data_IF_129143219351
#
_entry.id   IF_129143219351
#
_cell.length_a   1.000
_cell.length_b   1.000
_cell.length_c   1.000
_cell.angle_alpha   90.00
_cell.angle_beta   90.00
_cell.angle_gamma   90.00
#
_symmetry.space_group_name_H-M   'P 1'
#
loop_
_entity.id
_entity.type
_entity.pdbx_description
1 polymer ?
#
# COMPACT_ATOMS: atom_id res chain seq x y z
N UNK A 1 1.85 38.30 10.23
CA UNK A 1 1.75 37.09 10.18
C UNK A 1 2.39 36.45 11.36
N UNK A 2 1.43 35.88 12.41
CA UNK A 2 1.17 35.81 13.79
C UNK A 2 1.84 34.01 13.50
N UNK A 3 3.20 34.14 14.59
CA UNK A 3 3.60 32.79 15.10
C UNK A 3 2.18 32.11 15.74
N UNK A 4 1.68 31.27 16.00
CA UNK A 4 1.17 30.20 16.56
C UNK A 4 2.05 30.11 17.25
N UNK A 5 1.87 30.92 18.13
CA UNK A 5 2.74 29.96 19.74
C UNK A 5 2.25 28.23 19.83
N UNK A 6 3.83 27.90 19.53
CA UNK A 6 3.54 26.29 19.55
C UNK A 6 3.37 25.90 21.16
N UNK A 7 1.80 25.33 21.39
CA UNK A 7 0.91 25.23 22.17
C UNK A 7 2.01 23.57 22.53
N UNK A 8 2.12 23.22 23.99
CA UNK A 8 3.03 22.17 24.00
C UNK A 8 1.73 20.53 23.59
N UNK A 9 2.23 19.78 22.97
CA UNK A 9 1.91 18.77 22.83
C UNK A 9 1.03 18.21 24.01
N UNK A 10 -1.03 18.00 23.30
CA UNK A 10 -1.56 16.92 24.45
C UNK A 10 -0.83 16.07 24.98
N UNK A 11 -1.57 15.55 25.76
CA UNK A 11 -0.98 13.98 26.09
C UNK A 11 -1.26 13.10 25.15
N UNK A 12 -2.58 13.40 24.09
CA UNK A 12 -2.84 12.49 23.28
C UNK A 12 -2.22 12.62 22.04
N UNK A 13 -1.40 13.93 21.74
CA UNK A 13 -1.24 13.29 21.05
C UNK A 13 0.31 13.18 21.04
N UNK A 14 1.09 13.19 22.46
CA UNK A 14 1.91 12.29 22.72
C UNK A 14 2.03 10.89 22.74
N UNK A 15 0.93 10.50 23.00
CA UNK A 15 0.75 9.26 23.00
C UNK A 15 0.59 8.30 21.65
N UNK A 16 0.26 9.37 20.73
CA UNK A 16 0.17 9.07 19.36
C UNK A 16 1.74 9.33 18.20
N UNK A 17 2.57 10.12 19.19
CA UNK A 17 3.79 10.12 18.60
C UNK A 17 4.78 9.16 19.25
N UNK A 18 4.36 8.85 20.52
CA UNK A 18 5.40 7.45 21.01
C UNK A 18 5.25 6.44 20.29
N UNK A 19 3.77 5.89 20.24
CA UNK A 19 3.21 4.90 19.05
C UNK A 19 3.92 4.97 17.86
N UNK A 20 3.63 6.21 17.33
CA UNK A 20 3.86 5.94 15.82
C UNK A 20 5.80 5.76 15.62
N UNK A 21 6.61 6.48 16.49
CA UNK A 21 8.31 6.20 16.66
C UNK A 21 8.41 5.16 17.06
N UNK A 22 7.52 4.60 17.82
CA UNK A 22 7.55 2.81 18.07
C UNK A 22 7.48 1.65 17.17
N UNK A 23 6.47 2.43 16.25
CA UNK A 23 5.94 1.79 14.74
C UNK A 23 6.88 2.01 14.15
N UNK A 24 7.83 2.79 13.69
CA UNK A 24 8.74 3.38 12.74
C UNK A 24 9.55 2.76 13.18
N UNK A 25 10.16 2.16 14.01
CA UNK A 25 11.87 0.79 14.95
C UNK A 25 11.24 -0.26 14.26
N UNK A 26 10.03 -1.06 13.80
CA UNK A 26 9.70 -2.24 13.71
C UNK A 26 8.64 -1.93 12.03
N UNK A 27 9.19 -1.10 11.41
CA UNK A 27 8.24 -1.55 10.12
C UNK A 27 8.23 -2.94 9.72
N UNK A 28 7.67 -3.05 8.80
CA UNK A 28 7.33 -4.42 8.12
C UNK A 28 7.19 -5.51 9.29
N UNK A 29 7.04 -5.16 10.24
CA UNK A 29 6.57 -6.32 11.34
C UNK A 29 5.28 -6.72 11.50
N UNK A 30 4.85 -7.69 12.03
CA UNK A 30 3.50 -7.86 12.77
C UNK A 30 3.54 -7.21 13.89
N UNK A 31 2.85 -6.80 14.45
CA UNK A 31 2.69 -6.04 15.80
C UNK A 31 0.92 -6.42 16.12
N UNK A 32 1.48 -6.55 17.67
CA UNK A 32 0.10 -7.10 18.41
C UNK A 32 -0.85 -5.52 19.12
N UNK A 33 -1.62 -5.21 19.61
CA UNK A 33 -1.95 -4.37 20.43
C UNK A 33 -1.24 -4.96 22.08
N UNK A 34 -0.82 -5.56 22.59
CA UNK A 34 -0.09 -6.32 22.92
C UNK A 34 1.19 -5.73 22.70
N UNK A 35 1.95 -5.65 21.91
CA UNK A 35 3.17 -5.75 21.41
C UNK A 35 3.36 -3.61 21.38
N UNK A 36 2.50 -3.49 21.42
CA UNK A 36 2.52 -1.81 21.09
C UNK A 36 2.41 -1.47 22.45
N UNK A 37 1.22 -2.23 23.32
CA UNK A 37 1.87 -1.64 24.67
C UNK A 37 2.66 -1.72 25.51
N UNK A 38 3.44 -2.97 25.32
CA UNK A 38 4.28 -2.96 26.43
C UNK A 38 5.56 -2.29 25.76
N UNK A 39 5.74 -1.80 24.26
CA UNK A 39 6.47 -1.15 23.75
C UNK A 39 6.37 0.26 24.02
N UNK A 40 5.16 0.83 24.16
CA UNK A 40 5.10 2.21 24.45
C UNK A 40 4.91 2.89 25.85
N UNK A 41 4.26 1.82 26.62
CA UNK A 41 4.22 1.85 28.24
C UNK A 41 2.53 2.24 28.38
N UNK A 42 2.04 2.02 27.46
CA UNK A 42 0.24 2.34 27.28
C UNK A 42 -0.42 1.05 27.76
N UNK A 43 -1.26 1.01 28.89
CA UNK A 43 -2.24 -0.29 28.85
C UNK A 43 -2.78 -0.20 27.93
N UNK A 44 -3.03 -1.80 27.47
CA UNK A 44 -3.85 -2.10 26.21
C UNK A 44 -5.29 -1.87 27.14
N UNK A 45 -6.21 -0.70 25.92
CA UNK A 45 -7.45 -0.57 26.46
C UNK A 45 -7.56 0.98 25.53
N UNK A 46 -8.66 1.69 25.90
CA UNK A 46 -8.85 2.76 24.77
C UNK A 46 -8.31 3.94 25.01
N UNK A 47 -7.42 4.06 25.52
CA UNK A 47 -5.98 4.91 25.40
C UNK A 47 -5.38 4.38 24.12
N UNK A 48 -4.78 3.83 24.23
CA UNK A 48 -3.88 2.88 23.57
C UNK A 48 -4.65 2.91 22.25
N UNK A 49 -5.75 2.26 22.18
CA UNK A 49 -6.68 2.26 20.44
C UNK A 49 -7.11 3.71 20.23
N UNK A 50 -7.48 4.61 20.84
CA UNK A 50 -7.37 5.78 20.40
C UNK A 50 -6.09 6.88 20.03
N UNK A 51 -5.21 6.40 20.44
CA UNK A 51 -3.44 6.91 19.69
C UNK A 51 -3.29 6.21 18.61
N UNK A 52 -3.17 4.66 18.41
CA UNK A 52 -2.90 3.86 16.94
C UNK A 52 -4.42 4.24 16.01
N UNK A 53 -5.27 4.86 16.58
CA UNK A 53 -6.78 5.07 15.46
C UNK A 53 -6.08 6.81 14.81
N UNK A 54 -5.16 7.92 15.87
CA UNK A 54 -4.36 8.89 15.31
C UNK A 54 -3.55 8.62 14.41
N UNK A 55 -2.53 8.05 15.24
CA UNK A 55 -1.39 6.94 14.00
C UNK A 55 -2.17 6.83 13.01
N UNK A 56 -2.87 6.11 13.08
CA UNK A 56 -3.33 5.47 11.36
C UNK A 56 -3.59 6.92 10.26
N UNK A 57 -4.54 7.58 10.75
CA UNK A 57 -4.82 8.94 10.33
C UNK A 57 -3.79 9.89 9.83
N UNK A 58 -2.25 10.11 11.30
CA UNK A 58 -1.42 11.00 10.78
C UNK A 58 -0.23 10.22 9.79
N UNK A 59 -0.65 8.75 10.16
CA UNK A 59 0.69 8.13 9.05
C UNK A 59 0.34 8.12 7.60
N UNK A 60 -1.04 7.88 7.37
CA UNK A 60 -1.90 8.01 5.94
C UNK A 60 -1.30 9.75 5.57
N UNK A 61 -1.42 10.95 6.22
CA UNK A 61 -1.01 11.94 5.26
C UNK A 61 0.22 12.14 5.05
N UNK A 62 1.05 11.35 5.74
CA UNK A 62 2.63 11.12 5.57
C UNK A 62 3.19 10.26 4.39
N UNK A 63 1.74 9.60 4.13
CA UNK A 63 2.47 8.18 2.59
C UNK A 63 2.35 7.64 3.65
N UNK A 64 2.67 6.95 4.99
CA UNK A 64 2.56 5.60 5.23
C UNK A 64 1.48 4.91 5.65
N UNK A 65 1.61 3.54 5.86
CA UNK A 65 0.53 3.07 6.11
C UNK A 65 0.54 2.25 7.47
N UNK A 66 -0.26 2.23 8.13
CA UNK A 66 -0.83 1.08 9.38
C UNK A 66 -1.80 0.16 9.20
N UNK A 67 -1.53 -1.03 8.70
CA UNK A 67 -2.76 -2.05 8.43
C UNK A 67 -3.93 -2.33 9.43
N UNK A 68 -5.27 -2.60 8.69
CA UNK A 68 -6.27 -2.81 9.73
C UNK A 68 -5.41 -4.06 10.77
N UNK A 69 -6.01 -3.66 12.18
CA UNK A 69 -5.48 -5.42 13.00
C UNK A 69 -6.54 -6.54 12.12
N UNK A 70 -5.61 -7.69 11.45
CA UNK A 70 -6.22 -9.06 11.29
C UNK A 70 -5.80 -10.38 11.66
N UNK A 71 -6.31 -11.17 11.54
CA UNK A 71 -5.53 -12.59 12.01
C UNK A 71 -4.09 -12.51 11.42
N UNK A 72 -3.27 -12.83 12.25
CA UNK A 72 -1.81 -13.21 12.02
C UNK A 72 -1.48 -14.27 11.13
N UNK A 73 -0.93 -14.27 10.17
CA UNK A 73 -0.49 -15.24 9.39
C UNK A 73 0.87 -16.08 9.82
N UNK A 74 1.38 -15.60 10.73
CA UNK A 74 2.03 -16.47 11.36
C UNK A 74 1.79 -17.85 11.96
N UNK A 75 2.35 -18.59 12.17
CA UNK A 75 1.41 -20.19 13.07
C UNK A 75 2.09 -19.91 13.97
N UNK A 76 2.82 -19.54 14.70
CA UNK A 76 3.26 -19.19 15.73
C UNK A 76 2.55 -18.22 17.13
N UNK A 77 1.58 -17.09 16.10
CA UNK A 77 1.01 -16.10 16.44
C UNK A 77 -0.95 -16.68 16.20
N UNK A 78 -0.95 -17.71 16.42
CA UNK A 78 -2.42 -18.10 15.40
C UNK A 78 -3.29 -17.99 16.08
N UNK A 79 -4.46 -16.87 15.85
CA UNK A 79 -5.81 -15.97 16.63
C UNK A 79 -5.58 -14.95 16.94
N UNK A 80 -4.09 -14.55 16.92
CA UNK A 80 -3.43 -12.71 17.39
C UNK A 80 -4.11 -11.85 16.16
N UNK A 81 -4.57 -10.84 16.64
CA UNK A 81 -4.96 -9.61 16.12
C UNK A 81 -3.37 -8.74 15.91
N UNK A 82 -3.21 -8.82 14.57
CA UNK A 82 -1.68 -7.93 14.66
C UNK A 82 -2.13 -6.86 13.24
N UNK A 83 -1.40 -6.04 13.21
CA UNK A 83 -1.24 -4.95 12.03
C UNK A 83 0.31 -5.11 12.02
N UNK A 84 0.74 -4.72 10.68
CA UNK A 84 2.31 -4.13 9.86
C UNK A 84 1.82 -2.70 9.84
N UNK A 85 3.16 -1.71 10.42
CA UNK A 85 3.52 -0.71 10.02
C UNK A 85 4.28 -0.56 8.55
N UNK A 86 3.68 0.09 7.76
CA UNK A 86 4.81 0.62 6.03
C UNK A 86 5.06 1.97 5.95
N UNK A 87 6.32 1.89 5.85
CA UNK A 87 6.84 3.09 5.38
C UNK A 87 6.89 3.41 4.12
N UNK A 88 6.68 5.24 3.72
CA UNK A 88 6.43 5.48 2.21
C UNK A 88 7.83 5.30 1.13
N UNK A 89 7.45 4.56 0.33
CA UNK A 89 8.58 3.98 -0.75
C UNK A 89 9.10 2.32 -0.31
N UNK A 90 8.88 1.43 0.84
CA UNK A 90 9.27 0.15 1.39
C UNK A 90 8.46 -0.96 0.16
N UNK A 91 7.42 -0.28 -0.65
CA UNK A 91 7.27 -1.21 -1.49
C UNK A 91 6.42 -2.89 -1.35
N UNK A 92 5.50 -3.30 -0.30
CA UNK A 92 4.85 -3.96 -0.06
C UNK A 92 3.98 -4.39 -1.13
N UNK A 93 3.70 -5.72 -1.13
CA UNK A 93 2.52 -5.89 -2.34
C UNK A 93 1.13 -5.43 -1.82
N UNK A 94 0.88 -4.95 -0.69
CA UNK A 94 -0.23 -4.30 -0.50
C UNK A 94 -0.58 -2.59 -0.56
N UNK A 95 0.91 -2.60 -0.74
CA UNK A 95 0.86 -0.88 -0.85
C UNK A 95 0.86 -0.82 -2.81
N UNK A 96 1.55 -1.50 -3.28
CA UNK A 96 0.80 -1.76 -5.14
C UNK A 96 -0.41 -2.27 -5.15
N UNK A 97 -1.03 -2.88 -3.99
CA UNK A 97 -2.58 -3.34 -4.22
C UNK A 97 -3.29 -1.71 -4.04
N UNK A 98 -3.22 -0.90 -3.03
CA UNK A 98 -3.95 0.04 -2.64
C UNK A 98 -3.44 1.39 -3.24
N UNK A 99 -2.21 1.41 -3.94
CA UNK A 99 -1.64 2.24 -5.06
C UNK A 99 -2.42 2.21 -6.17
N UNK A 100 -2.89 0.85 -7.16
CA UNK A 100 -3.99 0.27 -8.04
C UNK A 100 -5.10 0.63 -7.87
N UNK A 101 -5.60 0.46 -6.46
CA UNK A 101 -6.93 0.64 -6.63
C UNK A 101 -6.94 2.49 -6.49
N UNK A 102 -6.63 3.30 -5.63
CA UNK A 102 -5.90 4.79 -6.07
C UNK A 102 -6.28 4.98 -7.34
N UNK A 103 -5.57 5.01 -7.52
CA UNK A 103 -5.15 4.92 -9.07
C UNK A 103 -6.64 4.77 -10.23
N UNK A 104 -7.12 3.40 -10.07
CA UNK A 104 -8.80 3.03 -10.11
C UNK A 104 -9.87 4.05 -9.80
N UNK A 105 -9.63 4.45 -8.33
CA UNK A 105 -10.61 5.41 -8.14
C UNK A 105 -10.51 6.75 -9.17
N UNK A 106 -9.34 7.16 -8.71
CA UNK A 106 -9.13 8.36 -9.75
C UNK A 106 -9.34 8.77 -10.92
N UNK A 107 -9.10 7.37 -11.84
CA UNK A 107 -9.77 6.98 -12.95
C UNK A 107 -11.62 7.03 -13.59
N UNK A 108 -12.12 6.62 -12.14
CA UNK A 108 -13.41 6.86 -12.54
C UNK A 108 -13.79 8.26 -11.84
N UNK A 109 -13.22 8.95 -11.07
CA UNK A 109 -13.64 9.93 -10.84
C UNK A 109 -13.56 11.12 -12.05
N UNK A 110 -12.60 10.54 -12.86
CA UNK A 110 -11.84 11.61 -14.21
C UNK A 110 -12.90 11.32 -15.28
N UNK A 111 -13.63 10.17 -15.14
CA UNK A 111 -15.30 10.12 -15.92
C UNK A 111 -16.36 10.59 -15.57
N UNK A 112 -16.59 10.42 -14.17
CA UNK A 112 -16.94 11.47 -13.93
C UNK A 112 -17.63 12.97 -14.39
N UNK A 113 -15.95 13.52 -14.53
CA UNK A 113 -15.58 15.15 -14.39
C UNK A 113 -15.80 15.16 -16.01
N UNK A 114 -15.15 14.27 -16.69
CA UNK A 114 -15.42 14.16 -18.69
C UNK A 114 -16.88 14.28 -18.47
N UNK A 115 -18.03 13.63 -18.35
CA UNK A 115 -19.46 13.80 -18.77
C UNK A 115 -20.01 15.02 -17.87
N UNK A 116 -19.44 15.28 -17.05
CA UNK A 116 -20.30 16.73 -16.55
C UNK A 116 -19.39 17.59 -17.44
N UNK A 117 -18.29 17.77 -17.92
CA UNK A 117 -17.60 18.47 -18.76
C UNK A 117 -18.50 18.34 -19.87
N UNK A 118 -18.59 17.60 -20.85
CA UNK A 118 -19.38 16.83 -22.06
C UNK A 118 -20.62 17.63 -22.14
N UNK A 119 -21.26 17.26 -20.92
CA UNK A 119 -22.84 17.53 -20.81
C UNK A 119 -22.66 19.34 -20.44
N UNK A 120 -22.03 19.58 -19.98
CA UNK A 120 -21.94 21.03 -19.87
C UNK A 120 -21.62 21.76 -21.14
N UNK A 121 -20.79 21.50 -21.84
CA UNK A 121 -20.16 21.48 -23.37
C UNK A 121 -21.53 21.79 -24.11
N UNK A 122 -22.43 20.91 -24.11
CA UNK A 122 -23.44 20.70 -24.99
C UNK A 122 -24.45 21.57 -24.71
N UNK A 123 -24.37 22.06 -23.69
CA UNK A 123 -25.78 23.30 -23.03
C UNK A 123 -25.83 24.23 -23.66
N UNK A 124 -26.77 24.63 -24.93
CA UNK A 124 -26.64 26.07 -25.30
C UNK A 124 -26.65 27.07 -24.72
N UNK A 125 -26.70 27.05 -22.93
CA UNK A 125 -26.96 28.21 -21.86
C UNK A 125 -25.64 28.23 -21.33
N UNK A 126 -24.81 27.50 -21.48
CA UNK A 126 -23.45 27.11 -20.72
C UNK A 126 -22.47 28.51 -20.79
N UNK A 127 -22.23 29.04 -19.98
CA UNK A 127 -21.13 30.23 -19.06
C UNK A 127 -19.94 30.06 -19.94
N UNK A 128 -19.84 28.85 -20.65
CA UNK A 128 -18.28 28.60 -20.71
C UNK A 128 -18.15 27.43 -21.73
N UNK A 129 -18.98 27.03 -22.96
CA UNK A 129 -19.04 25.94 -23.18
C UNK A 129 -17.76 25.26 -23.76
N UNK A 130 -16.96 26.34 -24.66
CA UNK A 130 -15.28 25.89 -25.06
C UNK A 130 -14.58 25.53 -24.21
N UNK A 131 -14.38 26.63 -22.68
CA UNK A 131 -13.74 25.77 -21.89
C UNK A 131 -13.83 24.09 -21.24
N UNK A 132 -15.01 23.58 -21.11
CA UNK A 132 -15.99 22.86 -20.33
C UNK A 132 -15.01 21.61 -21.65
N UNK A 133 -15.86 21.96 -23.14
CA UNK A 133 -15.18 20.56 -24.04
C UNK A 133 -13.72 20.88 -23.83
N UNK A 134 -12.77 21.67 -23.53
CA UNK A 134 -11.35 21.34 -23.70
C UNK A 134 -10.90 20.75 -22.27
N UNK A 135 -11.62 20.78 -21.07
CA UNK A 135 -12.02 19.92 -19.81
C UNK A 135 -11.97 18.31 -20.44
N UNK A 136 -13.26 18.35 -21.05
CA UNK A 136 -13.77 16.82 -21.18
C UNK A 136 -12.78 16.15 -21.95
N UNK A 137 -11.97 17.13 -23.19
CA UNK A 137 -11.19 16.31 -24.03
C UNK A 137 -10.13 16.02 -23.11
N UNK A 138 -9.15 16.92 -22.22
CA UNK A 138 -8.46 16.37 -21.32
C UNK A 138 -7.86 15.12 -20.72
N UNK A 139 -10.02 15.53 -19.94
CA UNK A 139 -10.04 13.94 -19.01
C UNK A 139 -10.30 13.20 -19.85
N UNK A 140 -10.43 12.86 -20.74
CA UNK A 140 -10.55 11.80 -22.01
C UNK A 140 -9.05 11.35 -22.53
N UNK A 141 -8.50 12.32 -22.97
CA UNK A 141 -7.16 11.95 -23.37
C UNK A 141 -6.39 11.23 -21.80
N UNK A 142 -6.33 11.72 -20.77
CA UNK A 142 -5.49 11.57 -19.46
C UNK A 142 -5.98 9.82 -19.08
N UNK A 143 -7.20 9.96 -19.17
CA UNK A 143 -8.06 8.29 -19.01
C UNK A 143 -7.40 7.22 -19.89
N UNK A 144 -7.26 7.78 -21.61
CA UNK A 144 -6.95 6.79 -21.85
C UNK A 144 -5.06 6.45 -21.91
N UNK A 145 -4.55 7.36 -21.39
CA UNK A 145 -3.14 7.63 -21.09
C UNK A 145 -3.47 6.24 -20.11
N UNK A 146 -3.85 6.67 -19.05
CA UNK A 146 -3.63 5.72 -17.77
C UNK A 146 -4.22 4.34 -18.13
N UNK A 147 -5.26 4.00 -19.16
CA UNK A 147 -5.62 3.12 -19.29
C UNK A 147 -4.35 1.98 -20.57
N UNK A 148 -3.53 2.78 -20.94
CA UNK A 148 -2.50 2.28 -21.65
C UNK A 148 -1.25 2.04 -20.78
N UNK A 149 -0.97 2.57 -19.73
CA UNK A 149 -0.08 2.11 -18.88
C UNK A 149 -0.37 1.06 -17.79
N UNK A 150 -1.95 0.78 -17.07
CA UNK A 150 -2.19 -0.24 -16.84
C UNK A 150 -2.08 -1.27 -17.91
N UNK A 151 -2.48 -1.61 -18.86
CA UNK A 151 -2.27 -2.27 -19.85
C UNK A 151 -0.78 -3.04 -19.70
N UNK A 152 0.40 -2.20 -19.96
CA UNK A 152 1.71 -2.04 -20.23
C UNK A 152 1.60 -2.73 -18.31
N UNK A 153 1.38 -2.40 -17.49
CA UNK A 153 1.72 -3.14 -16.23
C UNK A 153 1.51 -4.33 -15.86
N UNK A 154 0.35 -4.59 -16.53
CA UNK A 154 -0.55 -6.24 -16.36
C UNK A 154 0.21 -7.02 -17.41
N UNK A 155 1.07 -6.58 -18.53
CA UNK A 155 1.82 -7.58 -19.09
C UNK A 155 3.15 -7.69 -18.76
N UNK A 156 4.20 -6.65 -17.89
CA UNK A 156 5.13 -6.82 -17.29
C UNK A 156 5.01 -7.51 -15.96
N UNK A 157 4.18 -7.92 -15.54
CA UNK A 157 4.05 -8.51 -14.56
C UNK A 157 3.41 -9.77 -14.25
N UNK A 158 2.78 -10.44 -15.83
CA UNK A 158 2.91 -11.58 -16.69
C UNK A 158 4.15 -11.89 -16.68
N UNK A 159 5.09 -11.42 -16.95
CA UNK A 159 6.14 -12.08 -17.79
C UNK A 159 7.36 -12.40 -16.39
N UNK A 160 7.09 -10.90 -16.15
CA UNK A 160 8.09 -11.47 -14.24
C UNK A 160 7.63 -12.38 -13.54
N UNK A 161 6.52 -13.29 -13.48
CA UNK A 161 5.89 -14.55 -12.92
C UNK A 161 6.22 -15.59 -13.90
N UNK A 162 6.59 -15.73 -14.99
CA UNK A 162 7.30 -16.73 -16.11
C UNK A 162 8.27 -16.52 -15.45
N UNK A 163 9.55 -15.80 -15.64
CA UNK A 163 10.68 -15.38 -15.21
C UNK A 163 10.93 -16.02 -14.01
N UNK A 164 9.83 -15.78 -12.43
CA UNK A 164 9.93 -16.41 -11.05
C UNK A 164 9.90 -17.90 -11.56
N UNK A 165 8.85 -19.00 -12.11
CA UNK A 165 8.31 -19.66 -12.03
C UNK A 165 9.71 -20.67 -12.96
N UNK A 166 10.19 -19.99 -13.69
CA UNK A 166 11.49 -20.22 -14.48
C UNK A 166 12.94 -20.34 -13.51
N UNK A 167 12.86 -19.61 -12.97
CA UNK A 167 14.04 -19.19 -12.12
C UNK A 167 13.56 -20.56 -11.09
N UNK A 168 12.56 -20.82 -10.38
CA UNK A 168 12.48 -21.70 -9.60
C UNK A 168 12.88 -23.05 -9.94
N UNK A 169 12.55 -23.24 -11.57
CA UNK A 169 12.45 -24.43 -12.33
C UNK A 169 14.13 -24.90 -12.77
N UNK A 170 14.75 -23.78 -12.53
CA UNK A 170 16.15 -23.97 -12.82
C UNK A 170 17.06 -24.07 -11.81
N UNK A 171 16.40 -23.88 -10.61
CA UNK A 171 17.00 -23.67 -9.06
C UNK A 171 17.04 -25.55 -9.17
N UNK A 172 15.47 -26.06 -8.98
CA UNK A 172 14.92 -27.36 -8.86
C UNK A 172 16.06 -28.29 -9.64
N UNK A 173 16.40 -27.97 -11.13
CA UNK A 173 16.76 -28.71 -12.25
C UNK A 173 18.59 -28.89 -11.23
N UNK A 174 19.13 -27.66 -11.14
CA UNK A 174 20.39 -27.14 -10.59
C UNK A 174 20.87 -28.05 -8.95
N UNK A 175 19.56 -28.24 -8.04
CA UNK A 175 19.43 -29.21 -7.16
C UNK A 175 19.60 -30.67 -7.41
N UNK A 176 18.72 -31.06 -8.65
CA UNK A 176 19.10 -32.14 -9.19
C UNK A 176 20.28 -32.84 -9.75
N UNK A 177 20.77 -31.94 -10.09
CA UNK A 177 22.17 -32.17 -10.90
C UNK A 177 23.29 -32.60 -10.12
N UNK A 178 23.37 -31.50 -8.90
CA UNK A 178 23.85 -31.58 -7.68
C UNK A 178 23.97 -33.30 -6.67
N UNK A 179 21.93 -33.93 -6.95
CA UNK A 179 22.73 -34.92 -6.31
C UNK A 179 23.12 -36.33 -7.33
N UNK A 180 22.66 -35.86 -8.78
CA UNK A 180 23.16 -36.83 -9.83
C UNK A 180 24.70 -36.96 -9.84
N UNK A 181 25.04 -35.85 -9.73
CA UNK A 181 26.82 -35.41 -9.25
C UNK A 181 27.25 -36.43 -7.76
N UNK A 182 26.77 -36.31 -7.11
CA UNK A 182 27.30 -36.52 -5.61
C UNK A 182 26.94 -38.31 -5.42
N UNK A 183 26.47 -38.84 -6.63
CA UNK A 183 26.08 -40.35 -6.50
C UNK A 183 27.04 -40.81 -6.79
N UNK A 184 28.20 -41.83 -5.77
CA UNK A 184 29.03 -42.46 -6.45
C UNK A 184 28.82 -43.46 -7.51
N UNK A 185 29.98 -44.07 -8.55
CA UNK A 185 29.83 -44.47 -9.49
C UNK A 185 29.29 -46.33 -8.71
N UNK A 186 27.44 -46.94 -9.15
CA UNK A 186 27.38 -48.16 -9.29
C UNK A 186 28.63 -48.95 -9.39
N UNK A 187 29.58 -49.59 -8.65
CA UNK A 187 29.98 -50.61 -8.76
C UNK A 187 29.24 -51.66 -9.78
N UNK A 188 30.45 -51.92 -10.87
CA UNK A 188 30.11 -52.58 -12.07
C UNK A 188 30.07 -54.05 -11.24
N UNK A 189 29.33 -55.11 -11.10
CA UNK A 189 29.06 -56.37 -10.64
C UNK A 189 29.97 -57.61 -12.58
#
# INVERSE_FOLDING_TARGET
MSRAKDKPPTRSEQDAVDVLLWLYARAGHEVSYKDISAGVGLPDGSRLRSAVRRVRVAAAHDGHRLEQFMRSKDPLRRGVMTARFHRTGQGDEFGARDALLACRKSVASMAEMQRACAFEAANPNSVDAEAFSKMAETADGAMRMVSGVEGLGSKVMKNQRTMTRMAERIADLEAEVVQLSTRPPAASA
#
